data_IF_939102950954
#
_entry.id   IF_939102950954
#
_cell.length_a   1.000
_cell.length_b   1.000
_cell.length_c   1.000
_cell.angle_alpha   90.00
_cell.angle_beta   90.00
_cell.angle_gamma   90.00
#
_symmetry.space_group_name_H-M   'P 1'
#
loop_
_entity.id
_entity.type
_entity.pdbx_description
1 polymer ?
#
# COMPACT_ATOMS: atom_id res chain seq x y z
N UNK A 1 9.31 -69.54 -29.99
CA UNK A 1 7.89 -68.91 -29.28
C UNK A 1 7.71 -68.90 -27.89
N UNK A 2 8.55 -68.70 -27.13
CA UNK A 2 8.89 -68.50 -25.53
C UNK A 2 8.98 -66.75 -25.74
N UNK A 3 9.45 -66.14 -26.58
CA UNK A 3 9.58 -64.40 -26.87
C UNK A 3 8.48 -63.67 -27.04
N UNK A 4 7.61 -64.32 -27.88
CA UNK A 4 6.24 -63.88 -28.23
C UNK A 4 5.61 -63.83 -26.78
N UNK A 5 5.51 -65.24 -26.00
CA UNK A 5 4.97 -64.87 -24.88
C UNK A 5 5.68 -64.14 -23.93
N UNK A 6 6.73 -63.92 -23.70
CA UNK A 6 7.36 -62.86 -22.46
C UNK A 6 6.98 -61.65 -23.02
N UNK A 7 7.04 -61.32 -24.09
CA UNK A 7 6.11 -59.87 -24.47
C UNK A 7 5.28 -59.84 -24.20
N UNK A 8 4.53 -60.39 -23.95
CA UNK A 8 2.88 -60.35 -24.04
C UNK A 8 2.79 -59.97 -22.60
N UNK A 9 3.09 -61.30 -21.72
CA UNK A 9 3.49 -60.53 -20.40
C UNK A 9 3.93 -59.38 -20.02
N UNK A 10 4.80 -59.10 -20.83
CA UNK A 10 5.65 -57.27 -20.63
C UNK A 10 4.29 -56.48 -20.83
N UNK A 11 3.47 -56.55 -22.04
CA UNK A 11 2.49 -55.87 -21.81
C UNK A 11 0.91 -55.90 -21.12
N UNK A 12 1.07 -56.88 -20.46
CA UNK A 12 0.05 -57.08 -19.50
C UNK A 12 -0.09 -56.68 -18.73
N UNK A 13 1.23 -56.36 -17.73
CA UNK A 13 1.94 -55.92 -16.73
C UNK A 13 2.14 -54.47 -16.63
N UNK A 14 2.15 -53.43 -17.76
CA UNK A 14 2.94 -52.27 -17.81
C UNK A 14 1.25 -51.71 -17.33
N UNK A 15 2.52 -50.63 -16.06
CA UNK A 15 1.44 -49.68 -15.22
C UNK A 15 0.76 -49.15 -16.34
N UNK A 16 -0.17 -48.59 -15.78
CA UNK A 16 -1.82 -47.79 -16.52
C UNK A 16 -0.51 -46.66 -16.73
N UNK A 17 -1.01 -45.84 -18.06
CA UNK A 17 -0.57 -44.64 -17.78
C UNK A 17 -1.26 -43.54 -16.66
N UNK A 18 -2.48 -43.96 -16.48
CA UNK A 18 -2.92 -42.68 -15.71
C UNK A 18 -2.68 -43.54 -14.24
N UNK A 19 -2.20 -44.29 -13.96
CA UNK A 19 -1.75 -45.03 -12.30
C UNK A 19 0.03 -43.89 -12.31
N UNK A 20 0.71 -44.07 -13.21
CA UNK A 20 1.78 -43.67 -13.42
C UNK A 20 1.97 -41.59 -13.23
N UNK A 21 0.65 -41.17 -13.55
CA UNK A 21 0.43 -39.47 -14.15
C UNK A 21 -0.18 -39.49 -12.06
N UNK A 22 -0.77 -40.37 -11.71
CA UNK A 22 -1.03 -40.46 -10.17
C UNK A 22 0.02 -40.60 -9.33
N UNK A 23 0.55 -41.25 -9.47
CA UNK A 23 2.37 -41.21 -9.03
C UNK A 23 2.87 -39.89 -8.85
N UNK A 24 2.80 -39.51 -9.98
CA UNK A 24 3.55 -38.27 -10.38
C UNK A 24 3.29 -37.23 -9.48
N UNK A 25 1.73 -37.00 -9.46
CA UNK A 25 1.36 -35.80 -9.12
C UNK A 25 1.43 -35.85 -7.44
N UNK A 26 0.92 -37.67 -6.89
CA UNK A 26 1.52 -38.15 -5.38
C UNK A 26 2.48 -37.12 -5.05
N UNK A 27 4.04 -37.58 -6.02
CA UNK A 27 5.26 -36.68 -5.80
C UNK A 27 5.37 -35.38 -5.59
N UNK A 28 4.45 -34.80 -6.57
CA UNK A 28 4.67 -33.01 -6.55
C UNK A 28 4.02 -32.84 -5.07
N UNK A 29 2.59 -33.03 -5.00
CA UNK A 29 2.12 -32.79 -3.66
C UNK A 29 3.03 -32.72 -2.56
N UNK A 30 3.85 -34.34 -2.84
CA UNK A 30 4.34 -34.09 -1.47
C UNK A 30 5.56 -33.78 -1.37
N UNK A 31 6.47 -32.97 -2.34
CA UNK A 31 6.98 -31.96 -2.15
C UNK A 31 6.62 -30.68 -1.99
N UNK A 32 5.43 -30.09 -2.58
CA UNK A 32 5.19 -29.03 -2.58
C UNK A 32 5.00 -28.52 -0.83
N UNK A 33 4.09 -30.13 -0.46
CA UNK A 33 3.47 -30.06 1.47
C UNK A 33 4.89 -29.80 2.19
N UNK A 34 6.13 -30.73 1.69
CA UNK A 34 7.49 -30.34 2.50
C UNK A 34 7.49 -29.47 2.39
N UNK A 35 7.92 -28.30 1.22
CA UNK A 35 8.16 -27.23 1.33
C UNK A 35 7.35 -26.22 1.80
N UNK A 36 6.10 -26.27 2.03
CA UNK A 36 5.23 -25.28 2.61
C UNK A 36 5.55 -25.65 4.39
N UNK A 37 5.47 -26.54 4.51
CA UNK A 37 6.33 -27.05 5.94
C UNK A 37 7.55 -26.29 6.39
N UNK A 38 8.54 -26.54 5.90
CA UNK A 38 9.44 -25.75 5.76
C UNK A 38 9.98 -24.38 5.95
N UNK A 39 9.08 -23.89 5.42
CA UNK A 39 8.65 -22.25 5.27
C UNK A 39 7.70 -21.92 6.15
N UNK A 40 6.65 -22.36 6.28
CA UNK A 40 5.94 -22.26 8.03
C UNK A 40 6.99 -22.20 9.21
N UNK A 41 7.66 -23.81 8.80
CA UNK A 41 8.44 -23.65 10.33
C UNK A 41 9.75 -22.60 10.58
N UNK A 42 10.10 -22.48 9.29
CA UNK A 42 11.35 -21.25 9.54
C UNK A 42 10.36 -20.00 10.06
N UNK A 43 9.86 -19.42 9.28
CA UNK A 43 9.17 -18.09 9.33
C UNK A 43 8.46 -17.93 11.12
N UNK A 44 8.09 -19.74 11.81
CA UNK A 44 7.73 -19.55 13.03
C UNK A 44 8.96 -19.48 14.01
N UNK A 45 9.90 -19.90 13.52
CA UNK A 45 11.32 -19.60 14.59
C UNK A 45 12.18 -18.33 14.29
N UNK A 46 11.42 -17.32 13.31
CA UNK A 46 12.23 -16.08 13.00
C UNK A 46 11.84 -15.36 14.14
N UNK A 47 10.43 -15.74 14.87
CA UNK A 47 9.79 -15.16 15.76
C UNK A 47 10.34 -14.90 17.51
N UNK A 48 11.41 -15.79 17.20
CA UNK A 48 11.93 -16.13 18.81
C UNK A 48 13.54 -15.23 18.78
N UNK A 49 13.88 -14.41 17.78
CA UNK A 49 15.32 -14.13 17.95
C UNK A 49 14.97 -12.27 18.01
N UNK A 50 14.45 -11.53 19.00
CA UNK A 50 14.69 -10.26 19.37
C UNK A 50 13.42 -9.55 19.79
N UNK A 51 13.33 -9.35 21.41
CA UNK A 51 11.98 -9.01 22.17
C UNK A 51 11.12 -9.26 22.41
N UNK A 52 10.93 -9.84 23.49
CA UNK A 52 9.72 -9.82 24.40
C UNK A 52 8.82 -8.94 24.30
N UNK A 53 7.36 -9.64 23.90
CA UNK A 53 5.87 -9.63 24.34
C UNK A 53 5.21 -11.02 24.17
N UNK A 54 4.57 -11.11 25.49
CA UNK A 54 3.64 -12.26 25.92
C UNK A 54 2.25 -11.78 25.33
N UNK A 55 1.74 -12.41 23.92
CA UNK A 55 -0.18 -12.55 24.11
C UNK A 55 -0.57 -13.79 23.24
N UNK A 56 -1.46 -14.51 23.84
CA UNK A 56 -2.27 -16.06 23.41
C UNK A 56 -2.40 -15.87 22.10
N UNK A 57 -2.73 -17.04 22.29
CA UNK A 57 -3.96 -17.78 21.22
C UNK A 57 -5.49 -17.58 20.94
N UNK A 58 -5.75 -17.50 20.57
CA UNK A 58 -7.11 -18.17 19.79
C UNK A 58 -8.56 -17.19 19.56
N UNK A 59 -8.69 -17.66 17.90
CA UNK A 59 -10.42 -17.64 17.53
C UNK A 59 -11.13 -16.12 17.14
N UNK A 60 -11.23 -16.28 16.40
CA UNK A 60 -12.04 -16.30 15.82
C UNK A 60 -13.02 -14.40 15.63
N UNK A 61 -12.36 -13.49 14.45
CA UNK A 61 -13.57 -12.67 14.13
C UNK A 61 -13.27 -12.24 12.50
N UNK A 62 -14.16 -12.42 11.59
CA UNK A 62 -14.33 -11.86 10.43
C UNK A 62 -14.26 -10.55 10.79
N UNK A 63 -13.62 -9.41 9.75
CA UNK A 63 -13.54 -7.98 9.33
C UNK A 63 -13.36 -7.57 10.03
N UNK A 64 -11.26 -6.99 9.63
CA UNK A 64 -10.83 -5.40 10.02
C UNK A 64 -9.66 -5.52 9.00
N UNK A 65 -10.04 -4.50 8.01
CA UNK A 65 -9.11 -3.51 7.42
C UNK A 65 -7.72 -3.80 6.41
N UNK A 66 -7.79 -4.26 5.54
CA UNK A 66 -7.11 -4.31 4.60
C UNK A 66 -5.75 -3.46 4.46
N UNK A 67 -5.97 -2.88 5.26
CA UNK A 67 -5.06 -1.14 5.25
C UNK A 67 -4.15 -1.28 5.55
N UNK A 68 -3.68 -1.64 6.38
CA UNK A 68 -1.95 -1.79 6.63
C UNK A 68 -1.14 -3.07 5.92
N UNK A 69 0.15 -2.32 5.45
CA UNK A 69 1.12 -2.99 4.59
C UNK A 69 2.17 -4.14 5.51
N UNK A 70 1.40 -5.03 5.34
CA UNK A 70 1.91 -6.22 5.83
C UNK A 70 2.82 -7.29 5.41
N UNK A 71 4.56 -6.94 5.04
CA UNK A 71 5.64 -7.31 5.00
C UNK A 71 6.48 -6.79 3.72
N UNK A 72 7.23 -6.00 4.35
CA UNK A 72 8.37 -5.13 3.66
C UNK A 72 9.48 -4.68 4.95
N UNK A 73 9.80 -6.02 5.17
CA UNK A 73 11.06 -6.08 6.47
C UNK A 73 12.49 -5.45 5.93
N UNK A 74 12.70 -5.56 4.54
CA UNK A 74 13.52 -5.19 4.20
C UNK A 74 13.82 -4.08 2.62
N UNK A 75 12.86 -3.46 2.29
CA UNK A 75 12.99 -2.38 0.96
C UNK A 75 13.04 -1.31 1.89
N UNK A 76 13.48 0.04 1.48
CA UNK A 76 13.71 1.83 2.15
C UNK A 76 12.46 1.94 1.43
N UNK A 77 11.39 1.67 2.86
CA UNK A 77 9.86 2.14 2.33
C UNK A 77 9.80 4.02 2.44
N UNK A 78 11.03 4.10 2.48
CA UNK A 78 10.80 6.04 2.27
C UNK A 78 11.13 6.60 0.59
N UNK A 79 11.55 5.11 0.03
CA UNK A 79 11.77 5.12 -2.16
C UNK A 79 10.23 4.75 -2.14
N UNK A 80 9.52 4.01 -1.24
CA UNK A 80 8.59 3.53 -2.07
C UNK A 80 7.33 4.26 -2.19
N UNK A 81 6.30 4.47 -3.40
CA UNK A 81 5.38 5.45 -3.84
C UNK A 81 4.41 4.37 -4.09
N UNK A 82 2.71 5.06 -2.74
CA UNK A 82 1.61 3.70 -3.19
C UNK A 82 0.96 4.97 -4.30
N UNK A 83 0.97 4.18 -5.60
CA UNK A 83 0.24 5.06 -6.38
C UNK A 83 -1.49 4.34 -6.95
N UNK A 84 -2.24 5.53 -6.94
CA UNK A 84 -3.87 4.53 -6.79
C UNK A 84 -4.61 5.53 -8.04
N UNK A 85 -5.16 4.87 -8.67
CA UNK A 85 -6.29 4.88 -9.73
C UNK A 85 -7.81 4.85 -10.25
N UNK A 86 -8.25 5.59 -10.72
CA UNK A 86 -9.89 5.20 -10.60
C UNK A 86 -9.63 4.07 -12.08
N UNK A 87 -10.65 2.83 -12.32
CA UNK A 87 -10.56 2.26 -13.45
C UNK A 87 -11.66 2.50 -14.17
N UNK A 88 -11.44 3.51 -14.11
CA UNK A 88 -12.45 4.33 -15.40
C UNK A 88 -11.67 4.72 -16.46
N UNK A 89 -12.21 3.58 -17.85
CA UNK A 89 -11.39 4.05 -19.04
C UNK A 89 -10.36 2.89 -19.40
N UNK A 90 -8.88 3.53 -19.77
CA UNK A 90 -7.96 2.76 -19.88
C UNK A 90 -7.08 2.30 -18.31
N UNK A 91 -6.62 1.26 -18.18
CA UNK A 91 -5.86 1.26 -16.97
C UNK A 91 -4.58 1.86 -17.11
N UNK A 92 -3.88 1.95 -15.92
CA UNK A 92 -1.91 2.00 -16.28
C UNK A 92 -1.62 0.63 -16.02
N UNK A 93 -0.74 0.53 -16.82
CA UNK A 93 -0.04 -0.77 -17.05
C UNK A 93 1.45 -0.37 -16.48
N UNK A 94 2.09 -1.32 -16.39
CA UNK A 94 3.65 -1.06 -15.37
C UNK A 94 4.59 -0.05 -16.38
N UNK A 95 4.94 -0.70 -17.75
CA UNK A 95 5.37 0.15 -18.46
C UNK A 95 4.95 1.74 -18.83
N UNK A 96 3.67 2.34 -18.69
CA UNK A 96 3.20 3.42 -18.45
C UNK A 96 3.67 3.71 -17.27
N UNK A 97 3.13 3.20 -16.28
CA UNK A 97 3.55 3.88 -14.78
C UNK A 97 5.10 4.19 -14.82
N UNK A 98 5.76 3.13 -15.22
CA UNK A 98 7.67 3.52 -15.37
C UNK A 98 7.89 4.74 -15.76
N UNK A 99 7.38 4.84 -17.16
CA UNK A 99 7.78 5.93 -18.14
C UNK A 99 7.17 7.34 -16.83
N UNK A 100 6.36 7.47 -16.44
CA UNK A 100 5.75 8.71 -15.81
C UNK A 100 6.83 9.03 -14.56
N UNK A 101 6.83 7.90 -13.80
CA UNK A 101 7.84 7.93 -12.45
C UNK A 101 9.26 7.97 -13.39
N UNK A 102 9.82 8.00 -14.09
CA UNK A 102 11.17 7.80 -14.78
C UNK A 102 11.53 9.58 -14.91
N UNK A 103 10.47 10.02 -14.97
CA UNK A 103 10.62 11.81 -14.97
C UNK A 103 11.26 12.18 -13.24
N UNK A 104 11.37 11.65 -12.77
CA UNK A 104 11.81 12.25 -11.24
C UNK A 104 12.89 11.36 -10.57
N UNK A 105 13.27 10.21 -11.15
CA UNK A 105 14.81 9.17 -11.36
C UNK A 105 14.58 7.82 -11.74
N UNK A 106 15.26 7.21 -11.71
CA UNK A 106 15.27 5.93 -11.80
C UNK A 106 14.27 4.88 -11.06
N UNK A 107 13.58 4.24 -11.80
CA UNK A 107 12.43 3.07 -11.28
C UNK A 107 13.33 1.99 -10.85
N UNK A 108 13.12 1.46 -9.11
CA UNK A 108 13.97 -0.11 -9.42
C UNK A 108 12.82 -1.22 -9.74
N UNK A 109 11.44 -0.98 -9.58
CA UNK A 109 10.57 -1.65 -9.54
C UNK A 109 9.02 -1.24 -9.15
N UNK A 110 8.00 -1.85 -9.99
CA UNK A 110 6.75 -1.28 -10.25
C UNK A 110 5.81 -2.73 -9.70
N UNK A 111 5.03 -2.60 -8.79
CA UNK A 111 3.95 -3.44 -8.45
C UNK A 111 2.76 -3.33 -8.42
N UNK A 112 1.91 -3.63 -9.54
CA UNK A 112 0.51 -3.31 -9.60
C UNK A 112 -0.53 -4.48 -9.20
N UNK A 113 -1.08 -3.53 -8.18
CA UNK A 113 -1.92 -4.37 -7.18
C UNK A 113 -3.71 -3.68 -8.27
N UNK A 114 -3.82 -4.16 -8.90
CA UNK A 114 -5.55 -3.79 -9.25
C UNK A 114 -6.61 -4.64 -8.69
N UNK A 115 -7.59 -3.89 -8.18
CA UNK A 115 -9.05 -4.12 -7.69
C UNK A 115 -10.00 -4.14 -8.73
N UNK A 116 -11.29 -4.71 -8.45
CA UNK A 116 -12.46 -4.46 -9.25
C UNK A 116 -12.94 -2.84 -10.06
N UNK A 117 -12.47 -2.06 -9.07
CA UNK A 117 -13.08 -0.34 -9.26
C UNK A 117 -11.84 0.68 -9.50
N UNK A 118 -10.63 0.32 -8.39
CA UNK A 118 -9.90 1.04 -7.90
C UNK A 118 -8.36 0.23 -8.72
N UNK A 119 -7.30 1.01 -9.46
CA UNK A 119 -5.69 0.09 -9.62
C UNK A 119 -5.10 0.91 -8.35
N UNK A 120 -4.17 0.17 -7.94
CA UNK A 120 -3.49 0.54 -7.21
C UNK A 120 -1.58 0.16 -7.98
N UNK A 121 -0.75 0.43 -7.03
CA UNK A 121 0.64 0.01 -7.80
C UNK A 121 1.66 0.45 -6.49
N UNK A 122 2.75 -0.22 -6.05
CA UNK A 122 3.55 0.04 -5.54
C UNK A 122 4.50 0.38 -6.06
N UNK A 123 5.51 1.71 -6.16
CA UNK A 123 6.48 2.12 -7.23
C UNK A 123 7.80 2.30 -6.23
N UNK A 124 8.65 1.75 -6.35
CA UNK A 124 10.33 1.94 -5.98
C UNK A 124 11.01 2.49 -6.42
N UNK A 125 11.53 3.61 -5.94
CA UNK A 125 12.23 4.93 -6.57
C UNK A 125 13.63 4.72 -6.28
N UNK A 126 14.88 4.66 -7.23
CA UNK A 126 16.15 4.50 -6.66
C UNK A 126 16.81 5.39 -5.77
N UNK A 127 16.28 6.39 -5.23
CA UNK A 127 16.75 7.30 -4.77
C UNK A 127 15.36 8.40 -3.92
N UNK A 128 15.72 8.52 -2.87
CA UNK A 128 14.50 9.14 -1.30
C UNK A 128 13.91 10.35 -2.47
N UNK A 129 14.92 10.93 -2.58
CA UNK A 129 14.64 12.42 -3.06
C UNK A 129 13.71 12.38 -4.48
N UNK A 130 14.16 11.20 -5.44
CA UNK A 130 13.03 10.97 -6.66
C UNK A 130 11.74 10.56 -6.17
N UNK A 131 11.88 10.30 -4.60
CA UNK A 131 10.21 9.84 -4.31
C UNK A 131 9.83 11.08 -3.91
N UNK A 132 10.02 12.09 -3.17
CA UNK A 132 9.80 13.02 -2.58
C UNK A 132 9.46 14.29 -3.81
N UNK A 133 10.25 14.00 -5.17
CA UNK A 133 10.50 15.10 -6.07
C UNK A 133 8.64 14.74 -7.01
N UNK A 134 8.63 13.17 -6.58
CA UNK A 134 7.43 12.42 -7.25
C UNK A 134 6.01 12.95 -6.90
N UNK A 135 6.32 13.27 -5.14
CA UNK A 135 5.16 13.43 -4.54
C UNK A 135 4.50 14.64 -4.83
N UNK A 136 3.06 15.32 -4.51
CA UNK A 136 2.63 16.70 -4.65
C UNK A 136 2.77 16.99 -6.37
N UNK A 137 2.74 16.12 -7.44
CA UNK A 137 2.51 16.30 -8.75
C UNK A 137 1.12 15.76 -9.41
N UNK A 138 0.74 16.55 -10.45
CA UNK A 138 -0.22 15.84 -10.76
C UNK A 138 -0.07 14.71 -11.95
N UNK A 139 0.12 13.47 -12.00
CA UNK A 139 0.70 12.68 -12.47
C UNK A 139 -0.69 11.90 -13.56
N UNK A 140 0.19 11.36 -14.82
CA UNK A 140 -0.31 10.67 -15.86
C UNK A 140 -1.53 11.18 -16.29
N UNK A 141 -2.62 10.81 -16.87
CA UNK A 141 -3.27 11.16 -18.04
C UNK A 141 -4.44 12.06 -16.88
N UNK A 142 -4.63 13.53 -18.07
CA UNK A 142 -5.45 14.60 -16.86
C UNK A 142 -6.68 14.33 -16.74
N UNK A 143 -7.46 13.15 -17.77
CA UNK A 143 -8.63 12.41 -17.30
C UNK A 143 -8.64 11.83 -16.37
N UNK A 144 -7.96 11.07 -15.84
CA UNK A 144 -7.47 10.48 -15.24
C UNK A 144 -6.44 10.09 -14.06
N UNK A 145 -5.69 11.37 -13.15
CA UNK A 145 -4.83 11.38 -12.89
C UNK A 145 -4.24 10.56 -11.78
N UNK A 146 -3.68 9.65 -11.44
CA UNK A 146 -2.76 9.20 -10.43
C UNK A 146 -2.47 9.76 -9.17
N UNK A 147 -3.24 9.34 -7.68
CA UNK A 147 -2.56 9.71 -6.31
C UNK A 147 -1.68 9.03 -6.29
N UNK A 148 -0.52 9.84 -5.56
CA UNK A 148 0.56 9.50 -5.39
C UNK A 148 0.84 9.90 -3.82
N UNK A 149 1.02 8.83 -3.17
CA UNK A 149 1.16 8.62 -1.69
C UNK A 149 2.84 8.26 -0.89
N UNK A 150 3.44 8.70 -0.40
CA UNK A 150 4.48 7.78 0.67
C UNK A 150 4.54 6.71 0.72
N UNK A 151 4.64 5.52 1.05
CA UNK A 151 4.32 4.09 1.48
C UNK A 151 4.58 4.55 3.17
N UNK A 152 5.30 4.89 3.86
CA UNK A 152 5.44 5.55 5.28
C UNK A 152 5.14 6.75 5.13
N UNK A 153 4.00 7.56 5.82
CA UNK A 153 3.76 8.42 6.35
C UNK A 153 5.02 9.14 6.93
N UNK A 154 5.91 9.93 6.08
CA UNK A 154 7.07 11.00 6.84
C UNK A 154 5.64 11.57 7.59
N UNK A 155 6.04 11.43 9.35
CA UNK A 155 5.90 12.30 9.99
C UNK A 155 7.19 12.94 10.33
N UNK A 156 6.92 13.92 9.18
CA UNK A 156 7.43 15.17 9.91
C UNK A 156 6.41 16.06 10.16
N UNK A 157 6.23 16.64 11.29
CA UNK A 157 5.84 17.84 11.56
C UNK A 157 6.47 19.02 10.85
N UNK A 158 6.09 19.47 9.78
CA UNK A 158 6.02 20.78 9.53
C UNK A 158 5.04 21.17 10.65
N UNK A 159 5.51 21.63 11.61
CA UNK A 159 5.42 22.90 12.53
C UNK A 159 5.29 23.69 11.53
N UNK A 160 4.78 24.59 11.31
CA UNK A 160 4.93 26.18 10.34
C UNK A 160 5.19 26.42 11.85
N UNK A 161 6.71 26.62 12.12
CA UNK A 161 7.02 27.32 13.15
C UNK A 161 7.21 28.88 12.34
N UNK A 162 5.67 29.78 13.01
CA UNK A 162 6.18 31.35 13.21
C UNK A 162 6.93 31.37 13.69
N UNK A 163 8.56 31.70 13.38
CA UNK A 163 9.79 32.36 14.12
C UNK A 163 9.23 33.52 14.67
N UNK A 164 8.87 33.65 15.81
CA UNK A 164 8.27 35.01 16.40
C UNK A 164 10.01 35.26 16.29
N UNK A 165 10.10 36.84 15.44
CA UNK A 165 11.21 37.72 15.62
C UNK A 165 11.20 38.16 14.53
N UNK A 166 10.50 39.57 14.29
CA UNK A 166 11.31 40.67 13.85
C UNK A 166 10.26 41.64 13.40
N UNK A 167 9.65 42.26 14.42
CA UNK A 167 9.10 44.33 13.95
C UNK A 167 9.49 44.39 12.81
N UNK A 168 8.92 43.92 11.54
CA UNK A 168 9.23 45.07 10.66
C UNK A 168 7.58 45.53 9.98
N UNK A 169 6.94 46.65 9.90
CA UNK A 169 6.25 47.45 9.27
C UNK A 169 6.36 47.23 7.30
N UNK A 170 5.10 46.41 6.95
CA UNK A 170 5.11 45.90 5.70
C UNK A 170 4.28 45.08 5.56
N UNK A 171 3.35 44.94 3.80
CA UNK A 171 1.81 44.78 3.65
C UNK A 171 1.08 43.26 3.45
N UNK A 172 0.09 43.42 4.81
CA UNK A 172 -0.65 42.32 5.35
C UNK A 172 -0.83 40.95 4.10
N UNK A 173 -0.43 40.12 3.56
CA UNK A 173 -0.69 39.05 2.75
C UNK A 173 -1.21 38.17 3.62
N UNK A 174 -2.48 39.28 3.98
CA UNK A 174 -3.73 38.20 4.77
C UNK A 174 -5.03 37.52 4.07
N UNK A 175 -4.75 36.98 2.59
CA UNK A 175 -5.76 36.72 1.57
C UNK A 175 -5.39 35.34 1.43
N UNK A 176 -5.02 34.20 2.27
CA UNK A 176 -5.16 32.86 2.30
C UNK A 176 -6.58 32.85 2.39
N UNK A 177 -8.04 31.99 1.57
CA UNK A 177 -9.03 32.41 1.67
C UNK A 177 -9.54 31.80 3.21
N UNK A 178 -9.93 32.32 4.05
CA UNK A 178 -10.23 31.96 5.05
C UNK A 178 -9.48 32.69 6.53
N UNK A 179 -8.25 32.70 6.22
CA UNK A 179 -7.30 33.43 7.08
C UNK A 179 -7.17 34.91 7.72
N UNK A 180 -8.06 35.50 7.18
CA UNK A 180 -8.05 36.72 7.19
C UNK A 180 -9.41 37.78 7.60
N UNK A 181 -10.31 36.68 8.30
CA UNK A 181 -11.40 37.07 8.73
C UNK A 181 -11.85 36.66 10.06
N UNK A 182 -10.83 36.13 11.20
CA UNK A 182 -10.70 35.68 12.46
C UNK A 182 -11.50 36.82 13.42
N UNK A 183 -11.51 38.37 13.41
CA UNK A 183 -11.65 39.39 13.90
C UNK A 183 -12.99 39.42 13.21
N UNK A 184 -13.60 39.64 12.15
CA UNK A 184 -15.07 39.12 11.53
C UNK A 184 -15.94 37.88 12.32
N UNK A 185 -15.11 36.89 12.12
CA UNK A 185 -16.01 35.94 13.08
C UNK A 185 -16.07 35.88 14.47
N UNK A 186 -15.13 36.37 14.99
CA UNK A 186 -15.23 36.60 16.46
C UNK A 186 -16.49 37.72 16.97
N UNK A 187 -16.74 39.03 15.89
CA UNK A 187 -17.45 39.72 16.24
C UNK A 187 -18.94 39.07 16.12
N UNK A 188 -19.10 38.17 14.84
CA UNK A 188 -19.98 37.89 14.46
C UNK A 188 -21.00 36.34 15.65
N UNK A 189 -19.68 36.21 16.11
CA UNK A 189 -20.03 35.40 17.60
C UNK A 189 -20.22 36.14 18.67
N UNK A 190 -19.60 37.18 19.24
CA UNK A 190 -19.81 37.60 20.47
C UNK A 190 -21.72 38.50 20.01
N UNK A 191 -22.03 39.24 19.06
CA UNK A 191 -23.33 39.17 18.66
C UNK A 191 -24.44 38.36 18.97
N UNK A 192 -23.89 37.00 18.33
CA UNK A 192 -24.73 36.10 18.13
C UNK A 192 -24.98 35.60 19.81
N UNK A 193 -23.90 35.56 20.86
CA UNK A 193 -24.20 35.05 22.21
C UNK A 193 -24.87 36.06 22.74
N UNK A 194 -24.32 37.60 23.13
CA UNK A 194 -25.40 38.65 23.14
C UNK A 194 -26.78 38.66 23.16
N UNK A 195 -27.33 38.26 21.76
CA UNK A 195 -28.79 37.98 21.49
C UNK A 195 -29.32 37.10 21.82
N UNK A 196 -28.26 35.80 22.12
CA UNK A 196 -28.88 34.42 22.75
C UNK A 196 -29.20 34.75 24.08
N UNK A 197 -28.54 35.89 25.07
CA UNK A 197 -28.68 36.16 26.37
C UNK A 197 -29.57 36.68 26.33
N UNK A 198 -30.01 37.94 25.45
CA UNK A 198 -31.41 38.97 25.64
C UNK A 198 -32.32 38.20 25.50
N UNK A 199 -32.44 36.82 24.45
CA UNK A 199 -33.26 35.87 24.69
C UNK A 199 -33.79 35.32 25.70
N UNK A 200 -32.75 35.22 26.23
CA UNK A 200 -33.25 34.23 28.05
C UNK A 200 -33.63 35.03 29.12
N UNK A 201 -33.28 36.40 28.78
CA UNK A 201 -33.33 37.64 30.10
C UNK A 201 -34.80 38.12 29.64
N UNK A 202 -35.70 37.85 28.68
CA UNK A 202 -36.99 38.23 28.35
C UNK A 202 -37.79 37.05 28.64
N UNK A 203 -37.56 36.06 29.28
CA UNK A 203 -38.42 35.16 29.70
C UNK A 203 -38.32 35.18 31.18
#
# INVERSE_FOLDING_TARGET
MMSDLEERERHAFAPDPSSRAREEEERIARKLKEEIARIRAMHSNKGSATTTHPSKKDTAAMEKNINDGGGSSGLDNEKVLKVSWEKTGEDYIAQRLRQIFEEFGVVEDEVIKSSKKKGSALVVMGSKDAAVAAIGNVLGDLSNPLLVLPLQSVSSPVSFGVEENIESDGPKLGNLVGAGYQAFEESVLDKLKKAAKRRRDVL
#
